data_IF_877187627701
#
_entry.id   IF_877187627701
#
_cell.length_a   1.000
_cell.length_b   1.000
_cell.length_c   1.000
_cell.angle_alpha   90.00
_cell.angle_beta   90.00
_cell.angle_gamma   90.00
#
_symmetry.space_group_name_H-M   'P 1'
#
loop_
_entity.id
_entity.type
_entity.pdbx_description
1 polymer ?
#
# COMPACT_ATOMS: atom_id res chain seq x y z
N UNK A 1 -1.87 -8.64 -10.58
CA UNK A 1 -3.51 -8.01 -10.09
C UNK A 1 -3.12 -6.34 -9.68
N UNK A 2 -3.95 -5.58 -9.77
CA UNK A 2 -3.48 -3.94 -8.87
C UNK A 2 -3.27 -4.19 -7.74
N UNK A 3 -3.38 -4.91 -6.85
CA UNK A 3 -2.95 -5.06 -5.71
C UNK A 3 -1.02 -5.30 -5.71
N UNK A 4 -0.74 -5.84 -6.61
CA UNK A 4 0.69 -6.39 -6.66
C UNK A 4 1.17 -4.86 -7.47
N UNK A 5 0.52 -4.38 -7.75
CA UNK A 5 0.93 -3.13 -8.77
C UNK A 5 1.28 -2.30 -7.91
N UNK A 6 0.48 -1.70 -6.46
CA UNK A 6 0.75 -1.11 -5.66
C UNK A 6 1.69 -1.56 -4.54
N UNK A 7 1.78 -2.97 -4.47
CA UNK A 7 2.56 -2.86 -3.32
C UNK A 7 3.78 -2.78 -3.91
N UNK A 8 3.81 -3.25 -5.24
CA UNK A 8 5.67 -2.95 -6.03
C UNK A 8 6.13 -1.55 -6.04
N UNK A 9 4.88 -0.95 -5.92
CA UNK A 9 5.16 0.69 -6.05
C UNK A 9 5.45 1.40 -4.90
N UNK A 10 4.47 0.78 -3.59
CA UNK A 10 4.75 1.02 -1.92
C UNK A 10 6.20 0.90 -1.63
N UNK A 11 6.80 -0.55 -1.84
CA UNK A 11 8.26 -1.15 -1.37
C UNK A 11 8.90 -0.48 -2.02
N UNK A 12 9.17 -0.09 -2.81
CA UNK A 12 10.43 0.92 -4.15
C UNK A 12 9.99 2.27 -3.70
N UNK A 13 9.39 3.04 -2.69
CA UNK A 13 8.99 4.30 -2.98
C UNK A 13 10.26 4.96 -2.15
N UNK A 14 10.63 4.07 -1.03
CA UNK A 14 11.41 4.68 -0.45
C UNK A 14 12.05 3.60 0.61
N UNK A 15 13.69 3.65 1.25
CA UNK A 15 14.15 2.95 2.44
C UNK A 15 13.70 2.76 3.27
N UNK A 16 13.19 3.96 3.29
CA UNK A 16 12.26 3.76 5.28
C UNK A 16 10.81 3.12 4.93
N UNK A 17 10.29 2.70 3.55
CA UNK A 17 8.73 2.21 3.65
C UNK A 17 8.73 1.10 3.80
N UNK A 18 8.52 0.34 4.99
CA UNK A 18 8.27 -1.15 4.74
C UNK A 18 6.66 -1.63 5.38
N UNK A 19 6.11 -2.04 3.92
CA UNK A 19 4.45 -2.13 3.82
C UNK A 19 4.30 -3.39 5.11
N UNK A 20 3.11 -3.20 5.65
CA UNK A 20 2.60 -4.21 6.38
C UNK A 20 1.64 -4.66 5.97
N UNK A 21 1.37 -5.35 4.60
CA UNK A 21 0.25 -5.57 4.59
C UNK A 21 -1.16 -6.70 4.94
N UNK A 22 -2.16 -6.15 5.32
CA UNK A 22 -3.35 -7.19 5.61
C UNK A 22 -3.61 -8.07 4.53
N UNK A 23 -3.53 -9.75 5.27
CA UNK A 23 -4.43 -10.49 4.05
C UNK A 23 -4.83 -11.74 5.35
N UNK A 24 -5.84 -11.56 5.10
CA UNK A 24 -7.21 -12.95 5.77
C UNK A 24 -7.34 -14.43 5.32
N UNK A 25 -7.37 -13.90 3.93
CA UNK A 25 -6.94 -15.45 3.04
C UNK A 25 -5.69 -15.99 2.33
N UNK A 26 -5.42 -16.95 2.39
CA UNK A 26 -4.28 -17.96 1.29
C UNK A 26 -3.85 -16.77 0.04
N UNK A 27 -5.17 -17.18 -0.70
CA UNK A 27 -4.60 -16.48 -1.77
C UNK A 27 -4.74 -15.35 -1.92
N UNK A 28 -4.92 -14.17 -0.97
CA UNK A 28 -4.28 -12.86 -0.63
C UNK A 28 -3.11 -12.43 -0.58
N UNK A 29 -2.40 -13.52 0.62
CA UNK A 29 -0.77 -13.89 0.86
C UNK A 29 -0.11 -14.38 -0.74
N UNK A 30 -0.59 -15.21 -1.50
CA UNK A 30 -0.26 -15.65 -2.62
C UNK A 30 -0.22 -14.32 -3.77
N UNK A 31 -1.33 -13.70 -3.64
CA UNK A 31 -1.73 -12.53 -4.56
C UNK A 31 -0.41 -11.07 -4.04
N UNK A 32 -0.14 -11.28 -2.61
CA UNK A 32 1.34 -10.03 -2.26
C UNK A 32 2.42 -10.39 -2.26
N UNK A 33 2.26 -11.36 -2.12
CA UNK A 33 3.72 -12.75 -2.27
C UNK A 33 3.84 -11.93 -4.14
N UNK A 34 3.19 -12.74 -4.74
CA UNK A 34 3.34 -12.06 -6.42
C UNK A 34 4.06 -10.51 -6.67
N UNK A 35 3.96 -9.69 -5.67
CA UNK A 35 4.15 -8.27 -5.97
C UNK A 35 5.61 -7.77 -5.99
N UNK A 36 6.46 -9.21 -5.29
CA UNK A 36 7.81 -8.96 -4.75
C UNK A 36 9.09 -9.84 -5.99
N UNK A 37 9.89 -9.87 -6.24
CA UNK A 37 10.66 -10.53 -6.95
C UNK A 37 10.86 -9.53 -8.72
N UNK A 38 10.47 -8.60 -9.06
CA UNK A 38 10.09 -7.76 -10.20
C UNK A 38 10.04 -6.31 -10.04
N UNK A 39 10.44 -5.10 -10.80
CA UNK A 39 9.58 -4.05 -10.30
C UNK A 39 9.22 -3.69 -11.59
N UNK A 40 8.50 -2.42 -11.14
CA UNK A 40 8.02 -1.40 -12.27
C UNK A 40 9.02 -0.92 -13.10
N UNK A 41 8.47 -0.39 -14.38
CA UNK A 41 9.59 0.38 -15.37
C UNK A 41 9.51 1.96 -14.81
N UNK A 42 10.85 2.61 -14.42
CA UNK A 42 10.54 4.00 -13.80
C UNK A 42 9.32 4.74 -14.30
N UNK A 43 9.50 4.28 -15.47
CA UNK A 43 8.34 5.62 -15.92
C UNK A 43 6.41 5.31 -15.05
N UNK A 44 6.52 3.65 -15.53
CA UNK A 44 5.12 3.41 -15.04
C UNK A 44 5.52 3.71 -13.23
N UNK A 45 6.15 3.84 -12.64
CA UNK A 45 6.79 3.75 -11.22
C UNK A 45 5.80 5.45 -10.79
N UNK A 46 6.49 6.35 -12.17
CA UNK A 46 6.36 7.97 -11.75
C UNK A 46 4.90 7.97 -12.48
N UNK A 47 4.72 7.48 -13.13
CA UNK A 47 2.87 7.81 -13.23
C UNK A 47 1.93 7.45 -12.17
N UNK A 48 2.02 6.44 -11.47
CA UNK A 48 1.71 6.02 -10.43
C UNK A 48 1.78 6.94 -9.23
N UNK A 49 3.46 7.54 -9.25
CA UNK A 49 3.65 8.29 -7.98
C UNK A 49 3.06 9.98 -8.54
N UNK A 50 3.05 10.64 -9.26
CA UNK A 50 2.34 11.51 -9.93
C UNK A 50 0.80 11.61 -9.62
N UNK A 51 0.31 10.26 -9.76
CA UNK A 51 -1.56 10.38 -9.88
C UNK A 51 -1.65 10.33 -8.14
N UNK A 52 -1.08 9.44 -7.10
CA UNK A 52 -0.93 9.31 -6.19
C UNK A 52 -1.33 10.92 -5.33
N UNK A 53 -0.12 11.63 -5.87
CA UNK A 53 -0.23 13.10 -5.01
C UNK A 53 -1.74 14.01 -4.61
N UNK A 54 -2.74 13.28 -5.89
CA UNK A 54 -3.85 13.79 -5.52
C UNK A 54 -4.91 13.12 -4.35
N UNK A 55 -4.39 12.06 -3.97
CA UNK A 55 -5.52 11.58 -3.55
C UNK A 55 -5.25 11.86 -1.77
N UNK A 56 -6.32 12.72 -1.31
CA UNK A 56 -5.99 12.88 0.21
C UNK A 56 -6.39 11.86 0.99
N UNK A 57 -5.65 11.15 1.98
CA UNK A 57 -5.53 9.85 3.03
C UNK A 57 -6.71 10.49 4.21
N UNK A 58 -7.62 10.63 4.51
CA UNK A 58 -8.66 10.09 5.40
C UNK A 58 -8.00 9.51 6.75
N UNK A 59 -7.23 9.57 7.76
CA UNK A 59 -7.43 8.50 8.90
C UNK A 59 -8.57 8.39 9.62
N UNK A 60 -9.01 7.71 10.47
CA UNK A 60 -9.93 8.08 11.61
C UNK A 60 -9.00 8.48 12.67
N UNK A 61 -9.97 9.88 13.11
CA UNK A 61 -9.46 10.24 14.22
C UNK A 61 -10.20 9.81 15.50
N UNK A 62 -10.04 9.20 16.64
CA UNK A 62 -10.16 8.66 17.58
C UNK A 62 -11.16 9.81 18.08
N UNK A 63 -12.52 9.11 18.07
CA UNK A 63 -13.48 9.95 19.22
C UNK A 63 -12.50 10.33 20.62
N UNK A 64 -12.84 11.23 21.37
CA UNK A 64 -12.31 11.54 22.19
C UNK A 64 -13.12 11.21 23.77
N UNK A 65 -13.91 10.53 23.60
CA UNK A 65 -15.40 10.21 24.47
C UNK A 65 -15.46 9.00 24.66
N UNK A 66 -14.34 8.43 25.56
CA UNK A 66 -14.87 7.26 26.02
C UNK A 66 -14.90 7.43 27.48
N UNK A 67 -15.99 7.57 27.69
CA UNK A 67 -16.88 6.89 29.37
C UNK A 67 -17.35 5.96 29.48
N UNK A 68 -16.16 5.09 30.44
CA UNK A 68 -16.91 3.59 30.72
C UNK A 68 -17.97 4.30 31.98
N UNK A 69 -19.12 3.17 32.02
CA UNK A 69 -19.77 3.15 32.56
C UNK A 69 -20.13 1.90 33.81
#
# INVERSE_FOLDING_TARGET
>A
QPVQVAHNWLVTSSLAVVPIPGAKTPEQVEDLAGSVGWRLKPEDWRAIEEASRHTAIYYSVYYLEYEPR
#
